data_IF_440021278062
#
_entry.id   IF_440021278062
#
_cell.length_a   1.000
_cell.length_b   1.000
_cell.length_c   1.000
_cell.angle_alpha   90.00
_cell.angle_beta   90.00
_cell.angle_gamma   90.00
#
_symmetry.space_group_name_H-M   'P 1'
#
loop_
_entity.id
_entity.type
_entity.pdbx_description
1 polymer ?
#
# COMPACT_ATOMS: atom_id res chain seq x y z
N UNK A 1 44.64 19.93 10.45
CA UNK A 1 43.83 19.64 8.73
C UNK A 1 43.26 18.24 9.22
N UNK A 2 41.76 18.67 9.70
CA UNK A 2 41.03 17.43 9.72
C UNK A 2 39.96 16.54 8.81
N UNK A 3 40.89 15.79 8.09
CA UNK A 3 40.01 15.24 7.17
C UNK A 3 38.74 14.55 7.79
N UNK A 4 37.70 15.31 7.61
CA UNK A 4 36.46 15.22 7.89
C UNK A 4 35.42 13.64 6.50
N UNK A 5 35.83 12.62 7.26
CA UNK A 5 34.86 11.46 6.35
C UNK A 5 33.80 12.07 5.90
N UNK A 6 33.74 11.98 3.98
CA UNK A 6 32.17 12.38 3.73
C UNK A 6 31.78 10.86 3.77
N UNK A 7 30.73 11.02 4.07
CA UNK A 7 29.44 9.72 4.49
C UNK A 7 29.45 9.37 2.55
N UNK A 8 29.33 7.85 2.85
CA UNK A 8 29.49 7.53 1.51
C UNK A 8 28.19 8.14 0.78
N UNK A 9 28.31 8.02 -0.45
CA UNK A 9 27.81 8.35 -1.35
C UNK A 9 27.02 7.06 -2.10
N UNK A 10 25.97 6.73 -1.26
CA UNK A 10 25.08 5.18 -1.28
C UNK A 10 24.14 5.28 -2.84
N UNK A 11 24.32 3.85 -3.03
CA UNK A 11 24.10 4.02 -4.42
C UNK A 11 22.61 4.00 -5.27
N UNK A 12 22.28 4.72 -6.57
CA UNK A 12 21.48 4.02 -7.36
C UNK A 12 20.72 2.63 -7.09
N UNK A 13 21.30 1.93 -6.83
CA UNK A 13 20.91 -0.01 -6.78
C UNK A 13 20.45 0.18 -5.22
N UNK A 14 20.36 1.24 -4.38
CA UNK A 14 19.69 0.75 -3.30
C UNK A 14 18.73 1.21 -3.25
N UNK A 15 18.15 2.39 -3.67
CA UNK A 15 16.58 2.77 -3.86
C UNK A 15 15.91 1.89 -5.00
N UNK A 16 16.85 1.85 -5.96
CA UNK A 16 15.46 0.71 -6.68
C UNK A 16 15.76 -0.50 -5.77
N UNK A 17 16.22 -1.20 -5.35
CA UNK A 17 16.23 -2.38 -4.09
C UNK A 17 15.15 -2.25 -3.38
N UNK A 18 15.34 -1.08 -2.79
CA UNK A 18 14.00 -0.95 -1.81
C UNK A 18 12.40 -0.07 -2.46
N UNK A 19 12.42 0.23 -3.35
CA UNK A 19 11.32 0.17 -4.19
C UNK A 19 10.98 -0.69 -4.84
N UNK A 20 11.84 -2.18 -5.19
CA UNK A 20 11.26 -3.62 -5.53
C UNK A 20 10.98 -4.26 -4.25
N UNK A 21 11.53 -4.03 -3.04
CA UNK A 21 11.01 -4.55 -1.88
C UNK A 21 9.74 -4.04 -1.29
N UNK A 22 9.38 -2.72 -1.63
CA UNK A 22 7.89 -2.07 -1.31
C UNK A 22 6.73 -2.96 -1.87
N UNK A 23 7.85 -3.54 -3.51
CA UNK A 23 6.62 -3.85 -4.66
C UNK A 23 6.28 -5.42 -4.28
N UNK A 24 7.29 -5.88 -3.71
CA UNK A 24 7.06 -7.35 -3.09
C UNK A 24 5.82 -7.32 -1.93
N UNK A 25 6.46 -6.53 -1.14
CA UNK A 25 5.40 -6.42 0.38
C UNK A 25 4.45 -6.06 -0.22
N UNK A 26 4.13 -5.08 -0.95
CA UNK A 26 2.43 -4.55 -1.22
C UNK A 26 1.96 -6.13 -1.83
N UNK A 27 2.77 -6.62 -2.60
CA UNK A 27 1.62 -7.91 -3.57
C UNK A 27 1.44 -8.74 -2.31
N UNK A 28 1.93 -9.21 -1.10
CA UNK A 28 2.07 -10.19 0.18
C UNK A 28 0.80 -9.13 0.60
N UNK A 29 0.84 -8.56 1.23
CA UNK A 29 -0.35 -7.14 1.45
C UNK A 29 -1.37 -7.62 0.86
N UNK A 30 -1.85 -7.37 -0.34
CA UNK A 30 -3.06 -7.56 -0.70
C UNK A 30 -3.27 -8.99 -1.21
N UNK A 31 -2.13 -10.20 -1.18
CA UNK A 31 -2.49 -11.15 -1.25
C UNK A 31 -3.27 -11.79 0.25
N UNK A 32 -2.47 -11.24 1.51
CA UNK A 32 -2.75 -11.37 2.82
C UNK A 32 -3.79 -10.93 2.39
N UNK A 33 -4.59 -9.43 2.57
CA UNK A 33 -5.89 -8.81 2.50
C UNK A 33 -7.32 -9.49 1.92
N UNK A 34 -7.01 -10.04 0.54
CA UNK A 34 -7.59 -11.36 -0.01
C UNK A 34 -7.66 -12.44 0.60
N UNK A 35 -7.12 -12.97 1.08
CA UNK A 35 -6.77 -14.28 2.17
C UNK A 35 -7.81 -14.00 3.61
N UNK A 36 -8.10 -12.81 3.99
CA UNK A 36 -8.87 -12.62 5.03
C UNK A 36 -10.15 -12.27 4.90
N UNK A 37 -10.62 -11.87 4.05
CA UNK A 37 -11.46 -11.31 3.13
C UNK A 37 -12.29 -12.67 2.69
N UNK A 38 -11.71 -14.19 2.27
CA UNK A 38 -12.31 -15.28 2.50
C UNK A 38 -12.59 -15.58 3.59
N UNK A 39 -11.61 -15.71 4.36
CA UNK A 39 -12.01 -16.03 6.15
C UNK A 39 -13.46 -15.67 6.41
N UNK A 40 -13.30 -14.15 6.15
CA UNK A 40 -14.67 -13.65 7.06
C UNK A 40 -15.62 -13.71 6.02
N UNK A 41 -15.15 -13.98 4.71
CA UNK A 41 -16.92 -14.68 3.99
C UNK A 41 -17.26 -15.88 4.06
N UNK A 42 -16.05 -17.13 4.80
CA UNK A 42 -16.54 -18.16 5.55
C UNK A 42 -17.21 -18.72 6.36
N UNK A 43 -16.71 -17.21 7.93
CA UNK A 43 -16.92 -16.99 8.80
C UNK A 43 -18.85 -16.75 8.78
N UNK A 44 -19.09 -15.68 8.04
CA UNK A 44 -20.18 -14.93 7.91
C UNK A 44 -21.56 -16.27 7.45
N UNK A 45 -20.53 -17.36 6.69
CA UNK A 45 -21.21 -18.47 5.96
C UNK A 45 -22.02 -18.71 7.06
N UNK A 46 -20.77 -19.79 8.18
CA UNK A 46 -20.66 -20.78 8.71
C UNK A 46 -21.90 -19.97 9.90
N UNK A 47 -21.64 -19.34 10.31
CA UNK A 47 -22.33 -18.06 11.55
C UNK A 47 -24.12 -18.44 11.04
N UNK A 48 -24.49 -18.34 9.53
CA UNK A 48 -25.53 -18.63 9.08
C UNK A 48 -26.14 -19.87 9.29
N UNK A 49 -24.64 -20.36 8.68
CA UNK A 49 -25.14 -22.27 9.34
C UNK A 49 -25.61 -22.70 10.23
N UNK A 50 -24.72 -22.22 11.47
CA UNK A 50 -24.76 -22.34 12.94
C UNK A 50 -26.26 -22.59 13.35
N UNK A 51 -26.64 -20.91 12.80
CA UNK A 51 -28.05 -20.14 13.54
C UNK A 51 -29.37 -21.41 12.68
N UNK A 52 -29.17 -21.45 11.36
CA UNK A 52 -29.84 -22.07 11.05
C UNK A 52 -29.46 -23.52 11.48
N UNK A 53 -28.83 -24.58 11.88
CA UNK A 53 -29.09 -25.82 12.44
C UNK A 53 -29.24 -25.65 14.12
N UNK A 54 -28.86 -24.63 14.37
CA UNK A 54 -29.55 -24.19 16.51
C UNK A 54 -30.67 -23.97 15.80
N UNK A 55 -31.29 -23.34 15.01
CA UNK A 55 -33.14 -23.25 15.00
C UNK A 55 -33.82 -24.31 14.60
N UNK A 56 -33.26 -25.13 13.66
CA UNK A 56 -33.37 -26.43 13.30
C UNK A 56 -33.73 -27.41 14.17
N UNK A 57 -32.25 -27.64 15.13
CA UNK A 57 -32.44 -28.34 16.47
C UNK A 57 -33.80 -27.66 17.75
N UNK A 58 -33.97 -26.67 17.62
CA UNK A 58 -34.76 -25.95 18.38
C UNK A 58 -35.97 -26.48 17.99
N UNK A 59 -36.27 -26.21 17.02
CA UNK A 59 -37.43 -26.50 16.12
C UNK A 59 -37.71 -27.90 16.24
N UNK A 60 -37.35 -28.65 16.54
CA UNK A 60 -36.98 -30.28 16.38
C UNK A 60 -37.45 -30.37 18.16
N UNK A 61 -36.58 -29.74 19.34
CA UNK A 61 -36.38 -29.83 20.75
C UNK A 61 -38.03 -28.92 21.06
N UNK A 62 -38.40 -28.28 20.18
CA UNK A 62 -39.09 -27.22 20.88
C UNK A 62 -41.07 -27.89 20.22
N UNK A 63 -40.74 -28.51 19.45
CA UNK A 63 -41.66 -29.53 19.05
C UNK A 63 -41.88 -30.85 19.74
N UNK A 64 -40.80 -30.58 20.46
CA UNK A 64 -40.60 -32.37 21.81
C UNK A 64 -41.37 -31.31 23.18
N UNK A 65 -40.86 -29.91 23.33
CA UNK A 65 -41.27 -29.23 24.86
C UNK A 65 -42.98 -28.54 24.14
N UNK A 66 -43.57 -28.45 23.08
CA UNK A 66 -44.96 -27.54 22.53
C UNK A 66 -45.90 -29.30 22.67
N UNK A 67 -45.36 -30.56 22.18
CA UNK A 67 -46.18 -31.46 22.70
C UNK A 67 -46.10 -32.08 23.95
N UNK A 68 -45.45 -31.38 24.59
CA UNK A 68 -45.01 -31.84 25.96
C UNK A 68 -43.81 -33.16 26.55
N UNK A 69 -43.81 -33.53 27.20
CA UNK A 69 -43.11 -34.71 27.87
C UNK A 69 -43.23 -35.90 26.93
N UNK A 70 -44.56 -35.91 26.59
CA UNK A 70 -45.35 -37.01 25.64
C UNK A 70 -44.80 -36.72 24.04
N UNK A 71 -44.48 -35.75 23.59
CA UNK A 71 -43.97 -35.76 22.29
C UNK A 71 -43.01 -36.78 21.79
N UNK A 72 -42.18 -37.10 22.03
CA UNK A 72 -40.90 -38.36 21.63
C UNK A 72 -41.67 -39.81 22.51
N UNK A 73 -42.14 -39.47 23.58
CA UNK A 73 -42.04 -40.42 24.69
C UNK A 73 -43.84 -41.16 23.75
N UNK A 74 -44.90 -40.28 23.66
CA UNK A 74 -45.98 -40.75 23.16
C UNK A 74 -46.03 -40.72 21.58
N UNK A 75 -44.86 -40.81 20.88
CA UNK A 75 -44.32 -41.12 19.48
C UNK A 75 -43.82 -42.68 19.62
N UNK A 76 -42.85 -43.12 20.77
CA UNK A 76 -42.56 -44.17 21.25
C UNK A 76 -43.80 -44.77 21.93
N UNK A 77 -44.55 -44.48 22.44
CA UNK A 77 -45.62 -45.46 23.18
C UNK A 77 -46.82 -45.65 22.50
N UNK A 78 -47.19 -44.62 21.15
CA UNK A 78 -47.64 -44.78 19.93
C UNK A 78 -47.34 -45.98 18.92
N UNK A 79 -46.31 -46.91 19.64
CA UNK A 79 -45.69 -47.66 18.52
C UNK A 79 -46.62 -48.55 18.42
N UNK A 80 -46.45 -50.04 17.61
CA UNK A 80 -47.54 -50.45 17.59
C UNK A 80 -47.70 -51.98 18.67
N UNK A 81 -46.13 -52.30 18.38
CA UNK A 81 -45.44 -53.08 19.43
C UNK A 81 -43.95 -53.14 19.81
N UNK A 82 -43.19 -53.47 20.27
CA UNK A 82 -42.05 -53.68 21.00
C UNK A 82 -40.92 -53.58 20.02
N UNK A 83 -41.03 -54.01 18.50
CA UNK A 83 -40.00 -53.61 17.05
C UNK A 83 -40.67 -52.29 16.79
N UNK A 84 -41.23 -52.35 16.24
CA UNK A 84 -41.73 -50.55 16.32
C UNK A 84 -41.03 -49.27 17.30
N UNK A 85 -41.25 -49.71 18.65
CA UNK A 85 -40.69 -48.93 19.52
C UNK A 85 -39.10 -48.57 19.51
N UNK A 86 -38.56 -49.91 19.39
CA UNK A 86 -37.13 -49.58 19.38
C UNK A 86 -36.40 -48.89 17.77
N UNK A 87 -37.70 -49.03 16.69
CA UNK A 87 -36.99 -48.98 15.26
C UNK A 87 -36.95 -47.19 16.14
N UNK A 88 -38.19 -46.49 15.88
CA UNK A 88 -38.49 -45.34 16.77
C UNK A 88 -37.46 -44.43 17.55
N UNK A 89 -36.98 -45.43 18.45
CA UNK A 89 -35.99 -45.07 19.40
C UNK A 89 -34.58 -44.62 18.85
N UNK A 90 -34.14 -45.53 18.45
CA UNK A 90 -33.14 -45.92 17.41
C UNK A 90 -33.02 -44.59 16.57
N UNK A 91 -34.30 -44.42 15.61
CA UNK A 91 -34.65 -43.30 14.53
C UNK A 91 -34.31 -41.91 15.43
N UNK A 92 -34.52 -41.67 16.59
CA UNK A 92 -34.83 -40.23 17.34
C UNK A 92 -33.26 -40.14 17.83
N UNK A 93 -32.82 -40.87 18.38
CA UNK A 93 -30.96 -40.93 18.53
C UNK A 93 -30.49 -40.40 17.62
N UNK A 94 -30.74 -41.86 16.27
CA UNK A 94 -29.56 -40.92 15.28
C UNK A 94 -29.86 -39.73 14.70
N UNK A 95 -30.84 -39.12 15.24
CA UNK A 95 -31.42 -37.42 14.61
C UNK A 95 -30.85 -36.61 15.25
N UNK A 96 -30.79 -36.65 16.64
CA UNK A 96 -30.32 -36.01 17.32
C UNK A 96 -28.94 -35.80 17.72
N UNK A 97 -28.36 -37.17 17.60
CA UNK A 97 -26.17 -37.26 17.13
C UNK A 97 -26.28 -36.88 16.02
N UNK A 98 -26.78 -36.68 15.17
CA UNK A 98 -26.55 -36.26 13.46
C UNK A 98 -26.76 -34.74 13.72
N UNK A 99 -27.48 -33.87 14.40
CA UNK A 99 -27.85 -32.57 14.92
C UNK A 99 -26.92 -32.03 15.78
N UNK A 100 -26.47 -33.06 16.51
CA UNK A 100 -25.27 -32.19 17.87
C UNK A 100 -24.10 -32.69 17.49
N UNK A 101 -23.53 -33.41 16.49
CA UNK A 101 -22.38 -33.49 15.53
C UNK A 101 -22.08 -32.38 14.67
N UNK A 102 -23.62 -32.27 13.71
CA UNK A 102 -23.51 -30.84 12.68
C UNK A 102 -22.97 -30.00 13.92
N UNK A 103 -23.45 -29.65 14.24
CA UNK A 103 -23.63 -28.22 15.02
C UNK A 103 -21.88 -27.92 15.58
N UNK A 104 -21.24 -29.16 16.21
CA UNK A 104 -20.38 -29.07 16.83
C UNK A 104 -18.97 -29.15 15.86
N UNK A 105 -18.96 -29.68 14.79
CA UNK A 105 -18.62 -29.38 13.33
C UNK A 105 -18.27 -28.05 12.82
N UNK A 106 -19.84 -27.20 13.02
CA UNK A 106 -19.64 -25.97 12.28
C UNK A 106 -18.95 -25.02 13.54
N UNK A 107 -18.85 -25.19 14.62
CA UNK A 107 -18.35 -24.79 15.75
C UNK A 107 -16.75 -25.02 16.10
N UNK A 108 -16.52 -25.98 16.01
CA UNK A 108 -14.84 -26.41 15.64
C UNK A 108 -14.62 -26.00 14.42
N UNK A 109 -15.35 -25.41 13.73
CA UNK A 109 -14.84 -24.72 12.27
C UNK A 109 -14.77 -23.49 11.84
N UNK A 110 -15.52 -22.75 12.99
CA UNK A 110 -15.77 -21.41 13.95
C UNK A 110 -14.17 -20.61 14.51
N UNK A 111 -14.19 -21.72 15.22
CA UNK A 111 -13.03 -21.41 16.24
C UNK A 111 -12.06 -22.11 15.50
N UNK A 112 -11.34 -22.58 14.38
CA UNK A 112 -10.23 -23.06 13.88
C UNK A 112 -9.85 -21.61 13.03
N UNK A 113 -11.08 -21.18 11.94
CA UNK A 113 -11.28 -20.38 11.35
C UNK A 113 -10.92 -18.71 11.85
N UNK A 114 -11.64 -18.83 13.56
CA UNK A 114 -11.25 -17.72 13.73
C UNK A 114 -9.70 -17.40 14.72
N UNK A 115 -9.33 -18.72 15.03
CA UNK A 115 -7.59 -18.87 15.02
C UNK A 115 -6.72 -18.12 13.63
N UNK A 116 -7.27 -18.75 12.84
CA UNK A 116 -6.42 -18.61 11.18
C UNK A 116 -6.27 -17.20 11.18
N UNK A 117 -7.87 -16.38 11.20
CA UNK A 117 -8.35 -15.19 11.15
C UNK A 117 -7.45 -14.14 11.69
N UNK A 118 -6.92 -14.35 13.19
CA UNK A 118 -5.99 -13.74 14.22
C UNK A 118 -4.55 -14.02 13.37
N UNK A 119 -4.06 -15.32 13.20
CA UNK A 119 -2.83 -15.45 12.75
C UNK A 119 -2.73 -14.72 11.34
N UNK A 120 -3.70 -14.41 10.49
CA UNK A 120 -3.87 -13.88 9.59
C UNK A 120 -3.23 -12.55 9.44
N UNK A 121 -3.75 -11.85 10.35
CA UNK A 121 -4.46 -10.38 10.90
C UNK A 121 -2.99 -9.71 11.59
N UNK A 122 -2.08 -10.78 12.52
CA UNK A 122 -1.32 -10.31 12.84
C UNK A 122 0.11 -10.12 11.75
N UNK A 123 -0.06 -11.20 11.14
CA UNK A 123 0.74 -10.89 9.58
C UNK A 123 0.47 -9.75 8.52
N UNK A 124 -0.68 -9.87 8.47
CA UNK A 124 -1.05 -8.61 7.79
C UNK A 124 -0.32 -7.25 8.70
N UNK A 125 -0.52 -6.81 9.77
CA UNK A 125 0.00 -5.80 10.08
C UNK A 125 1.25 -6.09 11.07
N UNK A 126 1.92 -7.05 10.99
CA UNK A 126 3.42 -6.91 10.11
C UNK A 126 3.88 -6.57 9.13
N UNK A 127 3.36 -7.21 8.14
CA UNK A 127 3.69 -7.20 6.82
C UNK A 127 3.06 -5.09 6.57
N UNK A 128 2.13 -4.78 7.04
CA UNK A 128 2.10 -3.33 7.22
C UNK A 128 3.25 -2.53 8.18
N UNK A 129 3.73 -2.47 9.04
CA UNK A 129 5.03 -2.08 10.33
C UNK A 129 5.92 -2.36 8.91
N UNK A 130 6.00 -3.13 8.40
CA UNK A 130 7.76 -3.50 7.22
C UNK A 130 7.57 -2.89 6.26
N UNK A 131 6.15 -2.22 5.53
CA UNK A 131 5.88 -1.84 4.04
C UNK A 131 6.44 -0.17 4.55
N UNK A 132 5.87 0.06 6.33
CA UNK A 132 6.17 1.69 6.95
C UNK A 132 7.44 2.02 6.68
N UNK A 133 8.11 0.62 7.81
CA UNK A 133 9.39 0.80 7.85
C UNK A 133 10.54 1.09 6.44
N UNK A 134 10.01 0.53 5.21
CA UNK A 134 10.76 0.11 4.32
C UNK A 134 10.48 1.70 3.43
N UNK A 135 9.29 2.03 3.48
CA UNK A 135 8.90 3.80 2.72
C UNK A 135 9.68 4.39 3.93
N UNK A 136 9.91 4.49 5.20
CA UNK A 136 10.81 5.26 5.97
C UNK A 136 11.82 5.59 5.64
N UNK A 137 12.49 3.84 5.17
CA UNK A 137 13.76 3.87 4.97
C UNK A 137 13.81 4.79 3.50
N UNK A 138 13.32 4.08 2.79
CA UNK A 138 13.11 5.23 1.14
C UNK A 138 13.30 6.88 1.04
N UNK A 139 12.44 7.13 2.39
CA UNK A 139 12.27 8.49 3.01
C UNK A 139 13.21 9.24 3.12
N UNK A 140 13.85 8.59 3.94
CA UNK A 140 15.13 8.79 4.64
C UNK A 140 16.16 8.72 3.36
N UNK A 141 16.53 7.89 2.54
CA UNK A 141 17.46 7.91 1.49
C UNK A 141 16.76 9.71 0.66
N UNK A 142 15.53 9.27 0.04
CA UNK A 142 15.19 10.66 -0.08
C UNK A 142 15.44 12.19 0.62
N UNK A 143 15.35 11.82 2.13
CA UNK A 143 15.43 12.95 2.77
C UNK A 143 16.60 13.51 3.35
N UNK A 144 17.74 12.48 2.64
CA UNK A 144 18.78 13.33 2.95
C UNK A 144 19.19 14.54 2.03
N UNK A 145 18.24 15.15 1.38
CA UNK A 145 17.96 16.40 0.47
C UNK A 145 16.94 17.19 1.81
N UNK A 146 17.52 18.34 1.64
CA UNK A 146 16.36 19.53 2.26
C UNK A 146 15.38 19.81 1.75
N UNK A 147 14.19 19.31 2.54
CA UNK A 147 13.11 19.83 2.02
C UNK A 147 12.89 21.28 2.45
N UNK A 148 12.15 22.13 1.21
CA UNK A 148 11.70 23.27 1.50
C UNK A 148 10.19 23.01 1.36
N UNK A 149 9.63 24.12 2.49
CA UNK A 149 8.66 24.66 2.10
C UNK A 149 8.09 24.78 0.79
N UNK A 150 6.38 24.10 0.83
CA UNK A 150 5.82 24.80 -0.35
C UNK A 150 4.99 25.92 -0.43
N UNK A 151 5.59 27.26 -0.59
CA UNK A 151 5.39 28.60 -0.68
C UNK A 151 5.02 28.94 -2.64
N UNK A 152 3.98 29.98 -2.70
CA UNK A 152 2.91 30.12 -3.94
C UNK A 152 4.33 30.39 -5.42
N UNK A 153 5.48 30.04 -5.50
CA UNK A 153 6.31 29.84 -5.71
C UNK A 153 6.10 28.56 -7.20
N UNK A 154 5.41 27.23 -6.27
CA UNK A 154 5.47 26.40 -7.55
C UNK A 154 5.15 26.36 -8.92
N UNK A 155 4.37 27.46 -9.34
CA UNK A 155 4.26 28.10 -10.76
C UNK A 155 5.42 28.53 -11.16
N UNK A 156 6.14 29.41 -11.07
CA UNK A 156 7.67 29.58 -11.00
C UNK A 156 8.26 28.92 -11.42
N UNK A 157 9.15 27.78 -10.33
CA UNK A 157 9.60 26.51 -10.42
C UNK A 157 9.04 25.76 -11.99
N UNK A 158 7.80 25.58 -12.10
CA UNK A 158 7.33 24.74 -12.87
C UNK A 158 7.65 25.54 -14.50
N UNK A 159 7.64 26.93 -14.34
CA UNK A 159 8.06 27.46 -15.44
C UNK A 159 9.49 27.64 -15.97
N UNK A 160 10.26 27.95 -15.31
CA UNK A 160 11.64 27.40 -15.29
C UNK A 160 11.81 26.10 -15.65
N UNK A 161 11.84 24.96 -15.03
CA UNK A 161 11.44 23.60 -15.12
C UNK A 161 11.32 23.41 -16.71
N UNK A 162 9.80 23.95 -17.31
CA UNK A 162 9.67 23.83 -18.72
C UNK A 162 10.45 24.65 -20.08
N UNK A 163 11.24 25.74 -19.34
CA UNK A 163 12.06 26.24 -20.18
C UNK A 163 13.17 25.60 -20.11
N UNK A 164 14.16 24.85 -19.14
CA UNK A 164 15.12 23.97 -19.50
C UNK A 164 14.78 22.39 -20.28
N UNK A 165 13.82 21.87 -19.84
CA UNK A 165 13.09 20.63 -20.69
C UNK A 165 11.61 20.56 -20.33
N UNK A 166 10.51 20.50 -21.78
CA UNK A 166 9.63 20.16 -21.87
C UNK A 166 9.36 18.91 -22.85
N UNK A 167 10.14 18.42 -22.67
CA UNK A 167 10.03 16.60 -23.63
C UNK A 167 9.21 16.05 -23.10
N UNK A 168 9.28 15.76 -21.75
CA UNK A 168 8.77 14.18 -21.25
C UNK A 168 8.61 14.29 -19.40
N UNK A 169 8.09 13.44 -18.77
CA UNK A 169 8.39 13.75 -17.20
C UNK A 169 9.40 13.61 -16.89
N UNK A 170 10.31 12.46 -17.49
CA UNK A 170 11.77 12.45 -16.76
C UNK A 170 12.53 13.23 -17.26
N UNK A 171 12.53 13.68 -18.18
CA UNK A 171 13.45 15.15 -18.73
C UNK A 171 13.01 15.92 -17.67
N UNK A 172 11.76 16.66 -17.26
CA UNK A 172 11.69 17.44 -16.37
C UNK A 172 12.19 17.01 -14.97
N UNK A 173 11.38 15.65 -14.44
CA UNK A 173 12.61 15.31 -13.52
C UNK A 173 13.71 15.48 -13.28
N UNK A 174 14.29 15.29 -14.05
CA UNK A 174 15.98 15.56 -13.74
C UNK A 174 16.30 16.70 -13.99
N UNK A 175 15.58 17.96 -14.66
CA UNK A 175 16.22 19.33 -14.32
C UNK A 175 15.79 20.00 -13.18
N UNK A 176 14.57 19.10 -12.62
CA UNK A 176 14.41 19.36 -10.98
C UNK A 176 15.14 18.95 -9.76
N UNK A 177 15.47 17.73 -10.46
CA UNK A 177 16.35 16.78 -9.84
C UNK A 177 18.04 17.06 -9.52
N UNK A 178 18.58 17.88 -10.73
CA UNK A 178 19.37 18.69 -10.76
C UNK A 178 19.59 19.96 -10.00
N UNK A 179 18.44 21.16 -9.67
CA UNK A 179 18.02 21.75 -9.01
C UNK A 179 17.99 21.97 -7.61
N UNK A 180 17.57 20.61 -7.09
CA UNK A 180 17.62 20.41 -5.73
C UNK A 180 18.71 19.48 -5.05
N UNK A 181 19.67 18.63 -6.19
CA UNK A 181 20.77 18.44 -5.60
C UNK A 181 21.93 19.58 -5.33
N UNK A 182 21.83 20.81 -6.01
CA UNK A 182 22.77 22.06 -5.64
C UNK A 182 21.57 22.43 -4.48
N UNK A 183 20.19 22.21 -4.11
CA UNK A 183 19.85 23.00 -2.96
C UNK A 183 20.67 22.06 -1.60
N UNK A 184 20.78 20.39 -1.81
CA UNK A 184 21.14 19.79 -1.02
C UNK A 184 22.54 19.99 -0.76
N UNK A 185 23.60 20.19 -2.34
CA UNK A 185 25.33 20.22 -1.93
C UNK A 185 25.67 21.83 -1.10
N UNK A 186 24.49 22.95 -1.48
CA UNK A 186 24.11 24.34 -1.22
C UNK A 186 26.06 25.21 -1.18
N UNK A 187 26.23 24.18 -2.50
CA UNK A 187 27.61 25.16 -3.03
C UNK A 187 27.57 25.95 -4.17
N UNK A 188 25.68 26.40 -4.35
CA UNK A 188 25.52 26.71 -5.64
C UNK A 188 24.79 28.05 -5.59
N UNK A 189 24.75 28.75 -4.46
CA UNK A 189 24.72 30.15 -4.20
C UNK A 189 22.96 30.01 -3.12
N UNK A 190 22.52 28.98 -3.06
CA UNK A 190 20.91 28.66 -2.53
C UNK A 190 20.71 27.90 -1.50
N UNK A 191 19.89 27.68 -0.81
CA UNK A 191 19.06 27.24 0.29
C UNK A 191 18.13 26.06 0.06
N UNK A 192 17.20 26.41 -0.45
CA UNK A 192 16.19 26.33 -1.68
C UNK A 192 15.93 26.32 -3.16
N UNK A 193 14.75 25.40 -3.79
CA UNK A 193 14.86 25.73 -4.90
C UNK A 193 14.77 26.84 -5.94
N UNK A 194 14.17 27.88 -5.19
CA UNK A 194 13.56 29.24 -5.79
C UNK A 194 15.48 30.00 -5.86
N UNK A 195 16.14 29.88 -4.76
CA UNK A 195 17.83 30.82 -4.32
C UNK A 195 18.44 29.98 -5.48
N UNK A 196 18.61 29.02 -5.86
CA UNK A 196 19.55 27.85 -6.48
C UNK A 196 19.25 28.39 -7.95
N UNK A 197 17.68 28.26 -8.18
CA UNK A 197 17.03 28.76 -9.52
C UNK A 197 17.24 30.18 -9.73
N UNK A 198 17.64 31.15 -8.96
CA UNK A 198 18.06 32.67 -9.28
C UNK A 198 18.90 33.19 -9.22
N UNK A 199 19.77 32.38 -8.74
CA UNK A 199 21.21 32.47 -8.58
C UNK A 199 22.16 33.04 -10.05
N UNK A 200 22.94 33.81 -9.83
CA UNK A 200 23.53 34.20 -11.18
C UNK A 200 24.33 33.11 -11.42
N UNK A 201 24.05 33.60 -13.04
CA UNK A 201 24.84 31.79 -13.62
C UNK A 201 24.18 31.02 -13.86
N UNK A 202 22.82 30.43 -12.75
CA UNK A 202 22.96 29.34 -12.40
C UNK A 202 21.82 28.48 -13.65
N UNK A 203 21.01 29.10 -14.37
CA UNK A 203 19.73 28.82 -15.54
C UNK A 203 19.63 29.83 -16.36
N UNK A 204 19.29 29.65 -17.72
CA UNK A 204 19.94 30.47 -18.77
C UNK A 204 18.37 30.83 -19.25
N UNK A 205 17.66 29.60 -18.41
CA UNK A 205 15.84 29.64 -18.66
C UNK A 205 15.36 31.06 -18.05
N UNK A 206 15.80 30.85 -16.82
CA UNK A 206 15.57 32.40 -15.76
C UNK A 206 16.26 33.74 -16.13
N UNK A 207 17.66 33.62 -16.57
CA UNK A 207 18.28 34.89 -17.32
C UNK A 207 17.92 35.53 -18.22
N UNK A 208 17.65 34.89 -19.35
CA UNK A 208 17.36 34.90 -20.48
C UNK A 208 15.86 35.26 -20.81
N UNK A 209 14.92 35.00 -19.76
CA UNK A 209 13.75 35.41 -19.56
C UNK A 209 12.31 34.30 -20.38
N UNK A 210 12.68 32.92 -20.82
CA UNK A 210 11.64 32.31 -21.40
C UNK A 210 10.85 31.83 -20.62
N UNK A 211 11.01 31.50 -19.47
CA UNK A 211 10.49 31.12 -18.79
C UNK A 211 8.70 31.46 -18.27
N UNK A 212 8.92 32.74 -18.96
CA UNK A 212 7.81 33.68 -18.84
C UNK A 212 6.58 33.27 -19.95
N UNK A 213 7.06 32.28 -20.94
CA UNK A 213 5.71 31.95 -21.71
C UNK A 213 5.15 30.90 -20.74
N UNK A 214 5.38 29.98 -19.95
CA UNK A 214 5.48 29.04 -19.30
C UNK A 214 4.52 28.86 -17.66
N UNK A 215 3.96 30.49 -17.49
CA UNK A 215 4.08 31.26 -15.73
C UNK A 215 2.41 30.70 -16.33
N UNK A 216 1.52 31.33 -15.39
CA UNK A 216 0.45 30.70 -14.73
C UNK A 216 -0.18 29.89 -15.51
N UNK A 217 0.43 28.55 -14.86
CA UNK A 217 0.01 27.23 -15.58
C UNK A 217 0.30 26.53 -17.21
N UNK A 218 0.82 27.60 -17.66
CA UNK A 218 1.04 27.31 -19.36
C UNK A 218 2.37 26.37 -19.08
N UNK A 219 2.39 25.40 -18.36
CA UNK A 219 3.58 24.58 -18.94
C UNK A 219 2.65 22.89 -18.61
N UNK A 220 3.19 21.88 -19.22
CA UNK A 220 2.32 20.43 -19.63
C UNK A 220 2.30 19.96 -18.18
N UNK A 221 0.92 19.23 -17.96
CA UNK A 221 1.11 18.51 -16.50
C UNK A 221 1.33 17.63 -16.28
N UNK A 222 2.48 17.17 -17.11
CA UNK A 222 3.55 16.17 -16.49
C UNK A 222 5.23 16.90 -15.87
N UNK A 223 5.23 18.31 -16.11
CA UNK A 223 6.18 19.63 -15.74
C UNK A 223 5.83 19.53 -14.08
N UNK A 224 4.46 19.68 -14.19
CA UNK A 224 3.49 19.99 -12.59
C UNK A 224 4.13 18.65 -11.58
N UNK A 225 3.76 17.65 -12.37
CA UNK A 225 3.55 16.43 -11.53
C UNK A 225 5.23 16.00 -11.28
N UNK A 226 6.56 15.89 -12.16
CA UNK A 226 8.08 16.45 -12.00
C UNK A 226 8.38 17.04 -10.75
N UNK A 227 7.47 18.45 -10.67
CA UNK A 227 8.19 19.47 -9.96
C UNK A 227 7.36 19.00 -8.53
N UNK A 228 6.27 18.24 -8.48
CA UNK A 228 5.46 18.05 -7.24
C UNK A 228 6.29 17.15 -6.68
N UNK A 229 6.69 15.94 -7.48
CA UNK A 229 7.32 14.00 -6.55
C UNK A 229 8.56 14.57 -6.30
N UNK A 230 9.17 15.65 -7.57
CA UNK A 230 10.97 16.14 -6.78
C UNK A 230 10.62 16.46 -5.41
N UNK A 231 9.64 17.73 -4.95
CA UNK A 231 9.61 18.67 -4.32
C UNK A 231 9.02 18.30 -3.09
N UNK A 232 7.78 17.75 -3.24
CA UNK A 232 6.98 17.18 -1.56
C UNK A 232 7.35 15.43 -1.34
N UNK A 233 7.51 14.49 -2.73
CA UNK A 233 7.86 13.11 -2.58
C UNK A 233 9.45 12.47 -2.06
N UNK A 234 10.03 13.60 -2.72
CA UNK A 234 11.87 13.71 -2.70
C UNK A 234 11.93 12.85 -3.94
N UNK A 235 11.54 12.57 -4.83
CA UNK A 235 11.76 11.60 -5.92
C UNK A 235 13.30 12.86 -6.75
N UNK A 236 13.82 11.17 -7.29
CA UNK A 236 15.26 11.80 -7.69
C UNK A 236 15.43 11.10 -9.29
N UNK A 237 15.61 11.48 -10.09
CA UNK A 237 16.34 10.68 -10.98
C UNK A 237 17.83 9.95 -11.45
N UNK A 238 18.81 11.38 -10.91
CA UNK A 238 19.90 11.18 -10.81
C UNK A 238 20.53 12.17 -9.78
N UNK A 239 22.24 12.28 -9.47
CA UNK A 239 22.71 13.38 -8.65
C UNK A 239 23.58 14.24 -8.59
N UNK A 240 23.28 13.99 -10.31
CA UNK A 240 24.51 15.51 -10.94
C UNK A 240 24.03 16.75 -10.75
N UNK A 241 24.63 17.72 -10.63
CA UNK A 241 24.16 19.30 -10.26
C UNK A 241 24.57 19.91 -11.63
N UNK A 242 24.90 19.55 -12.57
CA UNK A 242 25.37 20.52 -13.91
C UNK A 242 24.25 19.70 -14.81
N UNK A 243 24.07 20.64 -16.14
CA UNK A 243 23.60 19.85 -17.35
C UNK A 243 23.87 20.75 -18.34
N UNK A 244 24.05 20.10 -19.61
CA UNK A 244 23.89 21.56 -21.02
C UNK A 244 23.10 21.17 -21.77
N UNK A 245 22.22 21.91 -22.70
CA UNK A 245 21.64 21.35 -23.48
C UNK A 245 22.13 20.41 -24.63
N UNK A 246 21.62 19.45 -25.38
CA UNK A 246 22.23 18.76 -26.05
C UNK A 246 22.84 17.15 -25.81
N UNK A 247 22.90 16.21 -26.39
CA UNK A 247 23.10 14.65 -26.06
C UNK A 247 24.86 14.90 -26.25
N UNK A 248 25.49 14.50 -25.44
CA UNK A 248 27.05 14.29 -25.13
C UNK A 248 27.64 13.06 -25.62
N UNK A 249 28.52 12.47 -26.08
CA UNK A 249 28.84 10.72 -25.60
C UNK A 249 29.36 11.06 -23.87
N UNK A 250 29.35 9.55 -23.42
CA UNK A 250 30.12 9.18 -22.08
C UNK A 250 29.45 10.10 -21.30
N UNK A 251 28.24 10.74 -21.11
CA UNK A 251 27.52 11.06 -19.96
C UNK A 251 26.02 10.65 -19.80
N UNK A 252 24.72 11.07 -19.24
CA UNK A 252 23.73 10.98 -18.93
C UNK A 252 22.98 11.72 -19.61
N UNK A 253 22.47 11.33 -20.48
CA UNK A 253 21.28 12.20 -21.31
C UNK A 253 20.15 11.76 -20.84
N UNK A 254 19.19 13.04 -20.85
CA UNK A 254 18.03 12.77 -20.44
C UNK A 254 16.89 14.07 -20.97
N UNK A 255 16.21 13.98 -21.41
CA UNK A 255 14.92 14.70 -22.18
C UNK A 255 15.95 16.49 -22.80
N UNK A 256 17.36 15.78 -23.87
CA UNK A 256 17.80 16.67 -25.08
C UNK A 256 18.60 17.54 -23.74
N UNK A 257 18.96 16.87 -22.67
CA UNK A 257 20.04 17.46 -22.07
C UNK A 257 21.03 16.61 -21.11
N UNK A 258 21.97 16.75 -21.56
CA UNK A 258 23.66 16.20 -21.24
C UNK A 258 23.78 16.55 -19.30
N UNK A 259 23.99 15.79 -18.61
CA UNK A 259 23.99 15.77 -17.05
C UNK A 259 25.33 15.42 -16.20
N UNK A 260 25.86 16.11 -15.41
CA UNK A 260 27.76 16.04 -15.11
C UNK A 260 27.86 16.36 -13.47
#
# INVERSE_FOLDING_TARGET
MAISSMPPVFAADDASTLSNQITQIQKQVDAQAEKLSKINHELANNSKELAIAQSSMSNRVRSMYMYGMDGYLQYLFSSKNVSDFFTNADQITNVVRADREKVQKIETLEASLKAERREAKATQDDLNKKLKEVQKKLQQYASTGNKTEVTDQMDFICAIVASECNVNYEGALAVISCVMNRVDSGRWGGKDAVSVLTAPGQFAGYLDGPYKRYLNGHYPPYVKQAVTDCMTKGIRNHNYQSFRAGSSYGVWNCGGNSYR
#
